data_IF_763156368634
#
_entry.id   IF_763156368634
#
_cell.length_a   1.000
_cell.length_b   1.000
_cell.length_c   1.000
_cell.angle_alpha   90.00
_cell.angle_beta   90.00
_cell.angle_gamma   90.00
#
_symmetry.space_group_name_H-M   'P 1'
#
loop_
_entity.id
_entity.type
_entity.pdbx_description
1 polymer ?
#
# COMPACT_ATOMS: atom_id res chain seq x y z
N UNK A 1 -10.53 12.42 -15.03
CA UNK A 1 -11.36 11.22 -14.88
C UNK A 1 -10.94 9.82 -16.00
N UNK A 2 -9.51 9.95 -16.00
CA UNK A 2 -8.92 8.52 -16.73
C UNK A 2 -8.22 7.62 -15.84
N UNK A 3 -8.79 6.48 -16.12
CA UNK A 3 -8.30 5.48 -15.13
C UNK A 3 -6.94 5.12 -16.29
N UNK A 4 -5.34 5.11 -15.86
CA UNK A 4 -4.48 4.75 -16.75
C UNK A 4 -4.22 3.23 -16.16
N UNK A 5 -3.95 3.01 -17.27
CA UNK A 5 -3.06 1.21 -17.07
C UNK A 5 -1.54 1.53 -17.26
N UNK A 6 -0.71 1.07 -16.15
CA UNK A 6 0.59 1.33 -16.05
C UNK A 6 0.86 0.18 -17.25
N UNK A 7 2.10 0.80 -18.50
CA UNK A 7 2.97 0.26 -19.10
C UNK A 7 2.25 0.45 -20.87
N UNK A 8 0.94 0.71 -20.59
CA UNK A 8 0.24 1.23 -22.29
C UNK A 8 0.27 2.44 -22.06
N UNK A 9 0.74 2.71 -23.26
CA UNK A 9 0.58 4.72 -23.09
C UNK A 9 -0.57 5.05 -23.99
N UNK A 10 -1.67 4.49 -24.84
CA UNK A 10 -2.96 5.23 -24.96
C UNK A 10 -4.20 4.65 -24.82
N UNK A 11 -4.00 3.50 -23.23
CA UNK A 11 -5.48 2.91 -22.65
C UNK A 11 -5.52 3.59 -21.53
N UNK A 12 -6.72 4.42 -22.08
CA UNK A 12 -7.18 4.76 -20.22
C UNK A 12 -8.61 4.60 -20.61
N UNK A 13 -8.74 4.30 -19.32
CA UNK A 13 -10.59 4.18 -19.61
C UNK A 13 -11.33 5.56 -18.91
N UNK A 14 -12.27 5.77 -19.34
CA UNK A 14 -12.82 7.04 -18.98
C UNK A 14 -14.10 6.26 -17.79
N UNK A 15 -14.01 6.35 -16.85
CA UNK A 15 -14.78 6.46 -15.82
C UNK A 15 -15.79 7.78 -15.48
N UNK A 16 -16.00 8.64 -16.01
CA UNK A 16 -16.38 9.59 -15.65
C UNK A 16 -16.81 9.83 -14.35
N UNK A 17 -18.28 9.88 -13.52
CA UNK A 17 -18.40 9.80 -12.60
C UNK A 17 -17.65 8.76 -11.58
N UNK A 18 -18.19 7.32 -11.97
CA UNK A 18 -17.41 6.53 -11.51
C UNK A 18 -15.95 6.72 -10.89
N UNK A 19 -15.44 7.68 -11.74
CA UNK A 19 -13.84 7.58 -10.90
C UNK A 19 -13.95 8.42 -9.61
N UNK A 20 -15.21 9.06 -8.94
CA UNK A 20 -14.84 9.32 -7.85
C UNK A 20 -15.30 8.82 -6.83
N UNK A 21 -16.34 7.47 -6.90
CA UNK A 21 -16.01 6.73 -6.17
C UNK A 21 -14.63 5.55 -6.33
N UNK A 22 -14.18 5.11 -7.57
CA UNK A 22 -13.33 4.61 -7.13
C UNK A 22 -11.70 5.39 -6.38
N UNK A 23 -11.31 6.49 -6.30
CA UNK A 23 -10.99 7.63 -5.34
C UNK A 23 -10.97 6.86 -3.92
N UNK A 24 -13.02 7.10 -3.52
CA UNK A 24 -13.31 6.92 -2.12
C UNK A 24 -12.95 5.49 -2.02
N UNK A 25 -12.88 4.43 -2.40
CA UNK A 25 -12.43 2.61 -2.63
C UNK A 25 -11.23 2.62 -2.14
N UNK A 26 -10.04 3.52 -3.32
CA UNK A 26 -8.97 3.51 -3.21
C UNK A 26 -8.86 4.28 -1.96
N UNK A 27 -8.35 5.15 -1.35
CA UNK A 27 -8.55 6.00 -0.08
C UNK A 27 -9.15 4.82 1.08
N UNK A 28 -10.05 4.65 1.13
CA UNK A 28 -10.75 3.98 2.40
C UNK A 28 -9.59 2.43 2.45
N UNK A 29 -9.64 1.80 1.14
CA UNK A 29 -9.37 0.61 1.21
C UNK A 29 -8.03 0.85 1.69
N UNK A 30 -6.46 1.45 0.61
CA UNK A 30 -5.23 1.87 1.69
C UNK A 30 -5.06 2.08 2.74
N UNK A 31 -5.74 2.94 3.86
CA UNK A 31 -6.05 3.18 4.72
C UNK A 31 -6.07 2.06 6.24
N UNK A 32 -7.19 1.38 5.63
CA UNK A 32 -7.82 0.37 6.17
C UNK A 32 -6.37 -0.99 6.14
N UNK A 33 -6.12 -0.85 5.34
CA UNK A 33 -5.33 -2.08 4.86
C UNK A 33 -4.05 -2.10 5.46
N UNK A 34 -3.50 -0.60 5.45
CA UNK A 34 -2.09 -0.26 6.54
C UNK A 34 -2.45 -0.81 7.81
N UNK A 35 -3.43 -0.29 8.40
CA UNK A 35 -4.03 -0.43 9.78
C UNK A 35 -3.98 -2.12 9.62
N UNK A 36 -4.87 -2.62 8.82
CA UNK A 36 -4.77 -4.19 9.31
C UNK A 36 -3.67 -4.89 9.04
N UNK A 37 -2.27 -4.24 8.57
CA UNK A 37 -1.04 -4.33 8.39
C UNK A 37 0.02 -4.64 9.74
N UNK A 38 -0.48 -3.51 10.57
CA UNK A 38 0.18 -3.30 11.49
C UNK A 38 -0.37 -3.54 12.81
N UNK A 39 0.28 -4.88 12.57
CA UNK A 39 -0.14 -5.63 13.73
C UNK A 39 0.97 -6.88 14.16
N UNK A 40 2.02 -6.68 13.57
CA UNK A 40 3.38 -6.68 14.70
C UNK A 40 4.72 -6.01 14.41
N UNK A 41 5.81 -6.14 15.36
CA UNK A 41 7.17 -5.07 15.05
C UNK A 41 7.35 -4.88 14.23
N UNK A 42 7.59 -4.27 13.13
CA UNK A 42 7.48 -3.35 12.20
C UNK A 42 7.55 -3.97 10.71
N UNK A 43 6.40 -4.70 10.74
CA UNK A 43 6.03 -5.20 9.46
C UNK A 43 5.16 -4.44 8.80
N UNK A 44 4.63 -3.34 9.47
CA UNK A 44 3.87 -2.28 8.39
C UNK A 44 5.08 -1.33 7.71
N UNK A 45 6.17 -0.95 8.51
CA UNK A 45 6.98 -0.21 8.31
C UNK A 45 7.51 -0.41 6.93
N UNK A 46 8.72 -1.39 6.78
CA UNK A 46 8.94 -2.02 6.02
C UNK A 46 8.48 -1.69 4.40
N UNK A 47 7.38 -2.27 4.23
CA UNK A 47 6.74 -2.52 3.38
C UNK A 47 6.15 -1.15 2.68
N UNK A 48 5.85 -0.40 3.44
CA UNK A 48 5.25 1.47 3.66
C UNK A 48 6.83 2.14 2.83
N UNK A 49 7.90 1.90 3.21
CA UNK A 49 9.63 2.19 3.04
C UNK A 49 9.23 1.55 1.28
N UNK A 50 8.85 0.38 0.92
CA UNK A 50 8.80 0.21 -0.61
C UNK A 50 8.39 1.09 -1.15
N UNK A 51 6.90 1.06 -0.92
CA UNK A 51 5.45 1.46 -1.54
C UNK A 51 6.29 3.01 -2.04
N UNK A 52 6.15 3.98 -0.87
CA UNK A 52 7.44 5.17 -1.15
C UNK A 52 8.11 5.15 -2.22
N UNK A 53 9.09 4.26 -1.81
CA UNK A 53 10.36 3.81 -3.12
C UNK A 53 9.78 3.60 -4.32
N UNK A 54 8.86 2.81 -4.50
CA UNK A 54 8.62 2.64 -5.71
C UNK A 54 8.04 3.88 -6.53
N UNK A 55 7.17 4.97 -5.58
CA UNK A 55 6.18 5.87 -5.84
C UNK A 55 7.50 7.14 -6.37
N UNK A 56 8.47 7.49 -5.52
CA UNK A 56 9.42 7.96 -5.85
C UNK A 56 9.95 7.73 -6.94
N UNK A 57 10.54 6.70 -7.58
CA UNK A 57 10.61 6.38 -9.19
C UNK A 57 9.48 6.52 -10.11
N UNK A 58 8.81 6.44 -9.75
CA UNK A 58 7.59 6.39 -10.76
C UNK A 58 7.26 8.11 -11.07
N UNK A 59 7.36 9.01 -9.94
CA UNK A 59 6.83 10.33 -9.63
C UNK A 59 7.85 11.12 -10.61
N UNK A 60 9.57 10.49 -10.71
CA UNK A 60 10.51 11.01 -10.99
C UNK A 60 10.43 10.74 -12.62
N UNK A 61 10.18 9.50 -12.68
CA UNK A 61 9.56 9.34 -14.35
C UNK A 61 9.17 9.46 -15.38
N UNK A 62 7.59 9.87 -14.59
CA UNK A 62 6.39 10.84 -14.94
C UNK A 62 6.65 12.40 -14.84
N UNK A 63 7.73 12.90 -14.11
CA UNK A 63 7.87 14.21 -14.22
C UNK A 63 8.90 14.73 -14.97
N UNK A 64 9.77 13.42 -15.91
CA UNK A 64 10.94 13.89 -16.62
C UNK A 64 10.15 13.28 -18.27
N UNK A 65 10.04 14.63 -19.19
CA UNK A 65 9.49 14.33 -20.73
C UNK A 65 10.66 13.11 -21.61
N UNK A 66 11.69 13.17 -21.01
CA UNK A 66 13.10 12.11 -21.51
C UNK A 66 12.16 10.84 -21.16
N UNK A 67 12.71 10.30 -20.18
CA UNK A 67 11.57 9.15 -19.41
C UNK A 67 10.90 8.83 -20.00
N UNK A 68 9.66 9.53 -19.37
CA UNK A 68 7.90 9.18 -19.86
C UNK A 68 8.30 9.10 -21.32
N UNK A 69 8.79 9.85 -22.14
CA UNK A 69 8.66 9.33 -23.69
C UNK A 69 9.33 7.83 -23.94
N UNK A 70 10.83 7.76 -23.51
CA UNK A 70 11.39 6.54 -23.77
C UNK A 70 10.53 5.31 -22.91
N UNK A 71 9.82 5.54 -22.02
CA UNK A 71 9.14 4.10 -21.39
C UNK A 71 7.97 4.12 -21.52
N UNK A 72 7.60 5.11 -22.67
CA UNK A 72 6.10 5.13 -23.10
C UNK A 72 5.48 5.32 -22.14
N UNK A 73 5.51 6.17 -20.70
CA UNK A 73 4.47 6.42 -20.10
C UNK A 73 3.80 7.44 -20.49
N UNK A 74 2.81 8.24 -19.55
CA UNK A 74 1.73 9.40 -19.94
C UNK A 74 3.36 10.51 -18.65
N UNK A 75 3.25 12.02 -19.03
CA UNK A 75 4.03 12.66 -18.46
C UNK A 75 2.88 13.50 -17.40
N UNK A 76 3.46 13.79 -16.82
CA UNK A 76 2.82 14.02 -15.82
C UNK A 76 3.62 15.61 -15.19
N UNK A 77 2.92 16.83 -15.36
CA UNK A 77 3.85 18.04 -15.16
C UNK A 77 3.65 18.33 -13.66
N UNK A 78 5.05 18.79 -12.98
CA UNK A 78 5.00 18.76 -11.73
C UNK A 78 5.26 17.24 -10.95
N UNK A 79 4.76 16.10 -11.08
CA UNK A 79 5.45 14.80 -10.31
C UNK A 79 6.53 14.96 -9.86
N UNK A 80 7.49 15.28 -10.71
CA UNK A 80 8.74 15.79 -9.32
C UNK A 80 8.46 15.84 -8.34
N UNK A 81 7.88 16.82 -8.02
CA UNK A 81 7.40 17.53 -6.66
C UNK A 81 7.53 16.74 -5.36
N UNK A 82 6.46 15.30 -5.96
CA UNK A 82 5.89 14.32 -5.20
C UNK A 82 7.08 13.15 -4.71
N UNK A 83 8.52 13.74 -5.48
CA UNK A 83 9.57 12.78 -4.92
C UNK A 83 10.34 13.14 -3.62
N UNK A 84 10.02 14.73 -3.48
CA UNK A 84 10.32 15.30 -2.36
C UNK A 84 9.40 14.86 -0.90
N UNK A 85 8.21 14.42 -1.03
CA UNK A 85 7.23 14.24 -0.23
C UNK A 85 7.49 12.48 -0.04
N UNK A 86 7.49 11.55 -1.26
CA UNK A 86 8.08 10.34 -1.16
C UNK A 86 9.35 10.15 -0.03
N UNK A 87 10.60 10.73 -0.40
CA UNK A 87 11.67 10.75 -0.03
C UNK A 87 11.76 11.04 1.51
N UNK A 88 11.18 12.22 1.51
CA UNK A 88 10.60 12.42 3.12
C UNK A 88 9.58 11.28 4.29
N UNK A 89 8.99 11.02 3.30
CA UNK A 89 8.33 9.85 4.19
C UNK A 89 9.66 8.65 4.56
N UNK A 90 10.28 7.99 3.18
CA UNK A 90 11.27 7.36 3.73
C UNK A 90 11.93 7.30 4.75
N UNK A 91 12.56 8.34 4.79
CA UNK A 91 13.04 9.46 5.66
C UNK A 91 13.18 8.74 7.50
N UNK A 92 11.64 9.78 7.11
CA UNK A 92 11.19 9.37 8.62
C UNK A 92 10.62 7.96 8.66
N UNK A 93 10.31 6.94 8.51
CA UNK A 93 9.95 5.80 8.41
C UNK A 93 11.40 4.59 8.58
N UNK A 94 12.42 5.06 8.03
CA UNK A 94 13.65 4.49 8.43
C UNK A 94 14.42 5.26 9.69
N UNK A 95 13.86 6.17 9.91
CA UNK A 95 14.25 6.77 11.52
C UNK A 95 12.99 5.83 12.97
N UNK A 96 12.04 5.83 12.51
CA UNK A 96 10.90 5.13 12.66
C UNK A 96 11.45 3.54 13.27
N UNK A 97 12.03 3.30 12.06
CA UNK A 97 12.34 1.27 11.86
C UNK A 97 13.25 1.36 12.53
N UNK A 98 14.07 2.30 13.52
CA UNK A 98 14.88 1.74 14.44
C UNK A 98 14.17 1.35 15.79
N UNK A 99 13.07 1.99 16.06
CA UNK A 99 12.61 1.97 17.36
C UNK A 99 11.97 1.21 17.33
N UNK A 100 11.05 0.61 16.16
CA UNK A 100 9.80 -0.35 15.89
C UNK A 100 10.15 -1.52 15.42
N UNK A 101 11.69 -2.10 15.20
CA UNK A 101 12.34 -3.33 15.19
C UNK A 101 11.69 -3.93 16.05
N UNK A 102 11.43 -5.36 15.81
CA UNK A 102 11.57 -6.49 17.05
C UNK A 102 12.71 -6.61 18.12
N UNK A 103 12.77 -6.22 19.23
CA UNK A 103 11.60 -5.70 20.13
C UNK A 103 11.15 -4.36 20.10
N UNK A 104 10.18 -4.10 19.65
CA UNK A 104 9.71 -2.50 19.54
C UNK A 104 10.07 -2.02 20.74
N UNK A 105 10.19 -0.55 21.05
CA UNK A 105 10.09 0.39 22.04
C UNK A 105 8.62 1.56 21.40
N UNK A 106 8.82 1.70 20.33
CA UNK A 106 7.56 2.61 19.92
C UNK A 106 6.85 2.03 18.60
N UNK A 107 5.63 2.26 18.75
CA UNK A 107 4.33 1.58 17.78
C UNK A 107 3.77 2.68 17.17
N UNK A 108 3.38 2.34 15.72
CA UNK A 108 2.69 3.09 14.89
C UNK A 108 1.44 3.72 15.20
N UNK A 109 1.04 2.71 15.59
CA UNK A 109 -0.65 3.11 15.69
C UNK A 109 -1.40 3.28 14.67
N UNK A 110 -2.66 3.09 15.20
CA UNK A 110 -3.99 3.83 14.21
C UNK A 110 -3.99 5.05 13.38
N UNK A 111 -3.41 6.18 14.09
CA UNK A 111 -3.28 7.50 13.69
C UNK A 111 -1.93 7.42 12.18
N UNK A 112 -0.93 6.77 13.05
CA UNK A 112 0.30 6.45 12.00
C UNK A 112 -0.09 5.78 10.89
N UNK A 113 -0.63 4.66 10.75
CA UNK A 113 -1.01 3.50 10.21
C UNK A 113 -1.91 3.91 9.49
N UNK A 114 -2.89 4.49 9.44
CA UNK A 114 -3.77 5.36 8.26
C UNK A 114 -3.19 6.74 7.86
N UNK A 115 -2.74 7.30 8.47
CA UNK A 115 -2.57 8.19 7.47
C UNK A 115 -1.31 8.26 6.84
N UNK A 116 -0.21 7.39 6.89
CA UNK A 116 0.15 6.78 5.71
C UNK A 116 -0.45 6.16 4.59
N UNK A 117 -1.20 5.12 4.87
CA UNK A 117 -2.36 4.64 3.88
C UNK A 117 -3.45 5.46 3.20
N UNK A 118 -3.32 6.16 3.70
CA UNK A 118 -3.81 7.80 3.12
C UNK A 118 -2.94 8.26 2.49
N UNK A 119 -1.59 8.61 2.99
CA UNK A 119 -1.06 9.47 1.98
C UNK A 119 -0.31 8.30 0.53
N UNK A 120 -0.18 7.12 1.23
CA UNK A 120 0.02 6.38 -0.34
C UNK A 120 -0.94 6.46 -1.28
N UNK A 121 -2.27 6.13 -1.16
CA UNK A 121 -3.34 6.54 -2.12
C UNK A 121 -4.02 7.40 -2.70
N UNK A 122 -3.24 8.74 -2.17
CA UNK A 122 -2.91 10.29 -2.38
C UNK A 122 -2.46 10.45 -3.87
N UNK A 123 -1.30 9.92 -3.26
CA UNK A 123 0.02 9.57 -4.11
C UNK A 123 -0.04 8.87 -5.43
N UNK A 124 -0.97 8.04 -5.49
CA UNK A 124 -0.98 7.10 -5.71
C UNK A 124 -1.95 7.86 -7.52
N UNK A 125 -2.95 8.29 -7.00
CA UNK A 125 -4.33 8.93 -7.83
C UNK A 125 -3.61 10.03 -8.27
N UNK A 126 -2.29 10.70 -7.47
CA UNK A 126 -1.94 12.23 -8.25
C UNK A 126 -0.99 11.74 -8.62
N UNK A 127 -0.12 10.65 -9.06
CA UNK A 127 0.14 9.70 -9.94
C UNK A 127 -0.34 8.90 -11.03
N UNK A 128 -1.25 9.03 -11.08
CA UNK A 128 -2.97 7.90 -11.75
C UNK A 128 -2.11 6.18 -12.15
N UNK A 129 -1.12 5.95 -10.91
CA UNK A 129 -1.07 5.08 -10.78
C UNK A 129 -1.47 3.93 -10.10
N UNK A 130 -3.00 3.86 -9.76
CA UNK A 130 -3.61 3.30 -8.66
C UNK A 130 -3.65 1.92 -8.99
N UNK A 131 -3.21 1.16 -9.96
CA UNK A 131 -2.82 -0.10 -10.13
C UNK A 131 -1.73 -0.52 -9.66
N UNK A 132 -0.25 0.45 -9.48
CA UNK A 132 0.66 0.30 -9.09
C UNK A 132 0.73 0.50 -7.59
N UNK A 133 -0.25 0.96 -6.97
CA UNK A 133 -0.38 0.64 -5.83
C UNK A 133 -0.68 -0.70 -5.24
N UNK A 134 -2.16 -1.31 -5.47
CA UNK A 134 -1.98 -2.69 -5.76
C UNK A 134 -0.94 -3.61 -5.66
N UNK A 135 -0.09 -3.25 -6.57
CA UNK A 135 0.81 -4.24 -6.86
C UNK A 135 2.06 -4.28 -6.02
N UNK A 136 2.33 -2.82 -5.94
CA UNK A 136 3.34 -2.45 -4.87
C UNK A 136 3.28 -2.83 -3.49
N UNK A 137 1.80 -2.55 -3.32
CA UNK A 137 1.47 -2.73 -1.52
C UNK A 137 0.76 -4.21 -1.53
N UNK A 138 0.91 -5.24 -2.66
CA UNK A 138 0.82 -6.54 -2.38
C UNK A 138 0.60 -7.29 -1.27
N UNK A 139 1.29 -6.69 -0.30
CA UNK A 139 1.37 -7.38 1.59
C UNK A 139 -0.03 -6.99 1.82
N UNK A 140 -0.15 -5.26 1.67
CA UNK A 140 -1.29 -4.81 2.53
C UNK A 140 -2.88 -5.63 1.64
N UNK A 141 -2.91 -5.56 0.58
CA UNK A 141 -4.08 -6.36 0.14
C UNK A 141 -4.11 -7.71 0.02
N UNK A 142 -3.05 -8.13 0.65
CA UNK A 142 -3.13 -10.01 0.79
C UNK A 142 -3.49 -10.03 2.22
N UNK A 143 -3.06 -9.24 3.21
CA UNK A 143 -3.62 -9.08 4.11
C UNK A 143 -5.22 -8.46 4.74
N UNK A 144 -5.21 -7.62 3.73
CA UNK A 144 -7.09 -7.45 4.04
C UNK A 144 -7.92 -8.29 3.38
N UNK A 145 -7.18 -8.96 2.36
CA UNK A 145 -7.73 -10.00 1.42
C UNK A 145 -8.35 -10.89 2.38
N UNK A 146 -7.28 -11.81 3.02
CA UNK A 146 -7.52 -12.87 4.51
C UNK A 146 -8.62 -12.58 5.28
N UNK A 147 -8.73 -11.35 6.01
CA UNK A 147 -9.90 -10.98 6.62
C UNK A 147 -11.02 -11.04 5.75
N UNK A 148 -11.37 -10.28 5.21
CA UNK A 148 -12.29 -10.17 3.91
C UNK A 148 -12.95 -12.04 3.58
N UNK A 149 -12.01 -12.24 3.28
CA UNK A 149 -12.20 -14.00 2.91
C UNK A 149 -12.83 -14.18 4.12
N UNK A 150 -12.38 -14.37 5.15
CA UNK A 150 -12.58 -15.13 6.46
C UNK A 150 -13.50 -14.99 6.86
N UNK A 151 -14.21 -13.32 7.08
CA UNK A 151 -15.25 -13.24 7.70
C UNK A 151 -16.61 -13.31 7.11
N UNK A 152 -16.49 -13.33 5.55
CA UNK A 152 -17.26 -13.21 4.65
C UNK A 152 -17.67 -15.53 4.46
N UNK A 153 -16.97 -15.92 4.43
CA UNK A 153 -16.96 -17.28 4.83
C UNK A 153 -17.09 -17.98 6.28
N UNK A 154 -17.04 -17.51 7.56
CA UNK A 154 -17.28 -17.49 8.37
C UNK A 154 -19.00 -17.29 8.79
N UNK A 155 -19.08 -16.33 8.20
CA UNK A 155 -20.59 -16.10 7.84
C UNK A 155 -21.71 -16.81 7.53
N UNK A 156 -21.00 -17.22 6.09
CA UNK A 156 -21.78 -18.13 5.56
C UNK A 156 -21.87 -19.70 5.85
N UNK A 157 -20.47 -20.22 6.59
CA UNK A 157 -20.36 -21.75 6.50
C UNK A 157 -20.46 -21.59 8.23
N UNK A 158 -21.88 -20.95 8.86
CA UNK A 158 -22.02 -21.19 9.81
C UNK A 158 -21.28 -21.40 11.05
N UNK A 159 -19.88 -20.13 10.95
CA UNK A 159 -19.06 -20.74 11.84
C UNK A 159 -17.11 -21.27 11.85
N UNK A 160 -17.45 -21.94 9.91
CA UNK A 160 -16.59 -22.25 10.16
C UNK A 160 -15.03 -21.44 9.21
N UNK A 161 -13.76 -21.50 10.07
CA UNK A 161 -12.69 -20.69 9.74
C UNK A 161 -11.70 -20.92 8.31
N UNK A 162 -11.69 -20.81 7.29
CA UNK A 162 -10.24 -21.39 6.25
C UNK A 162 -9.15 -20.83 7.12
N UNK A 163 -8.58 -19.80 7.49
CA UNK A 163 -7.32 -19.19 8.53
C UNK A 163 -7.72 -19.61 10.07
N UNK A 164 -7.00 -20.17 10.58
CA UNK A 164 -6.66 -19.94 12.19
C UNK A 164 -7.10 -18.91 12.33
N UNK A 165 -6.49 -17.69 12.17
CA UNK A 165 -6.99 -16.44 12.22
C UNK A 165 -6.82 -15.82 11.40
N UNK A 166 -7.27 -13.95 10.79
CA UNK A 166 -6.79 -13.49 10.16
C UNK A 166 -6.65 -12.02 11.31
N UNK A 167 -5.79 -11.30 10.49
CA UNK A 167 -5.12 -11.28 9.09
C UNK A 167 -4.27 -11.74 8.94
N UNK A 168 -3.85 -12.28 8.30
CA UNK A 168 -2.61 -13.48 7.72
C UNK A 168 -1.59 -13.68 8.55
N UNK A 169 -0.72 -12.62 8.89
CA UNK A 169 0.02 -12.65 10.00
C UNK A 169 -0.05 -13.30 11.36
N UNK A 170 -1.30 -13.10 11.91
CA UNK A 170 -1.84 -13.89 12.99
C UNK A 170 -2.25 -15.34 12.77
N UNK A 171 -2.30 -15.82 11.21
CA UNK A 171 -2.26 -17.30 11.13
C UNK A 171 -0.95 -17.74 10.81
N UNK A 172 0.26 -17.38 10.79
CA UNK A 172 1.30 -17.78 10.94
C UNK A 172 1.74 -17.67 12.20
N UNK A 173 1.35 -16.63 13.31
CA UNK A 173 1.98 -16.62 14.73
C UNK A 173 0.68 -18.07 15.17
N UNK A 174 -0.13 -18.62 15.11
CA UNK A 174 -0.68 -19.71 15.90
C UNK A 174 -0.58 -21.16 14.56
N UNK A 175 0.36 -20.86 13.96
CA UNK A 175 1.11 -22.04 13.29
C UNK A 175 2.67 -22.33 14.03
N UNK A 176 2.85 -21.39 14.98
CA UNK A 176 3.73 -20.75 15.74
C UNK A 176 5.61 -20.64 15.56
N UNK A 177 5.37 -19.52 14.44
CA UNK A 177 5.98 -18.84 13.74
C UNK A 177 6.63 -18.10 14.60
N UNK A 178 8.19 -18.00 14.93
CA UNK A 178 8.05 -16.27 15.90
C UNK A 178 7.53 -14.93 15.21
N UNK A 179 7.23 -14.00 15.56
CA UNK A 179 6.88 -12.74 14.98
C UNK A 179 8.31 -11.95 14.47
N UNK A 180 9.21 -12.73 14.47
CA UNK A 180 9.96 -12.16 13.31
C UNK A 180 10.92 -13.12 12.55
N UNK A 181 10.46 -14.20 12.18
CA UNK A 181 10.31 -15.12 10.81
C UNK A 181 9.22 -14.55 10.09
N UNK A 182 8.29 -14.12 10.95
CA UNK A 182 6.75 -13.38 9.74
C UNK A 182 7.15 -12.19 9.24
N UNK A 183 7.88 -11.12 9.74
CA UNK A 183 7.87 -9.94 9.78
C UNK A 183 9.60 -10.00 8.27
N UNK A 184 10.26 -10.97 8.25
CA UNK A 184 11.71 -11.07 7.68
C UNK A 184 10.82 -11.96 6.15
N UNK A 185 10.06 -13.04 6.54
CA UNK A 185 9.54 -13.54 5.17
C UNK A 185 8.42 -12.96 4.82
#
# INVERSE_FOLDING_TARGET
NQFSIPFLKNVSIELGYFYFVLILLIVIGSTNATNLTDGLDGLVTMPLIFVFLTFAIFAYVLGNINFSDYLLVNYIKGSGEIVIFCTSAIGALLGFLWFNSSPASIFMGDTGSQSLGASLAVTSILLKQEIVLAVAGGLFVIETLSVMIQVTYFKFSKGKRIFLMAPLHHHYEKKGLSEQKIVIR
#
